data_IF_139916680818
#
_entry.id   IF_139916680818
#
_cell.length_a   1.000
_cell.length_b   1.000
_cell.length_c   1.000
_cell.angle_alpha   90.00
_cell.angle_beta   90.00
_cell.angle_gamma   90.00
#
_symmetry.space_group_name_H-M   'P 1'
#
loop_
_entity.id
_entity.type
_entity.pdbx_description
1 polymer ?
#
# COMPACT_ATOMS: atom_id res chain seq x y z
N UNK A 1 -5.25 9.61 -1.61
CA UNK A 1 -4.55 9.52 -0.03
C UNK A 1 -3.15 9.33 -0.69
N UNK A 2 -2.18 10.32 -0.15
CA UNK A 2 -0.80 10.05 0.09
C UNK A 2 -0.15 9.95 1.54
N UNK A 3 0.30 9.04 1.58
CA UNK A 3 1.05 8.81 3.41
C UNK A 3 2.29 9.03 2.84
N UNK A 4 3.12 10.15 3.59
CA UNK A 4 4.28 10.40 3.49
C UNK A 4 5.11 10.11 4.55
N UNK A 5 6.63 9.29 4.78
CA UNK A 5 7.11 9.25 5.68
C UNK A 5 9.16 9.16 4.92
N UNK A 6 10.03 9.89 6.27
CA UNK A 6 11.37 9.93 5.86
C UNK A 6 12.12 8.30 6.69
N UNK A 7 12.76 8.06 5.65
CA UNK A 7 13.27 6.88 6.24
C UNK A 7 14.78 6.03 5.32
N UNK A 8 15.76 5.67 6.08
CA UNK A 8 16.98 5.96 5.29
C UNK A 8 17.92 6.73 4.74
N UNK A 9 17.04 7.33 4.91
CA UNK A 9 18.03 9.15 4.21
C UNK A 9 17.31 9.37 2.83
N UNK A 10 15.64 8.75 2.78
CA UNK A 10 14.98 9.35 1.61
C UNK A 10 13.88 9.13 2.05
N UNK A 11 12.79 10.18 0.97
CA UNK A 11 11.64 9.66 1.48
C UNK A 11 10.40 9.39 0.63
N UNK A 12 9.70 8.46 1.28
CA UNK A 12 8.82 7.79 0.92
C UNK A 12 7.34 8.11 0.49
N UNK A 13 6.44 7.40 -0.19
CA UNK A 13 5.21 8.20 -0.57
C UNK A 13 4.45 6.89 -1.27
N UNK A 14 3.08 6.99 -0.74
CA UNK A 14 2.32 5.37 -0.84
C UNK A 14 1.05 6.33 -1.61
N UNK A 15 0.65 5.77 -2.18
CA UNK A 15 -0.70 5.84 -2.73
C UNK A 15 -1.57 4.99 -3.30
N UNK A 16 -3.05 4.80 -2.63
CA UNK A 16 -3.91 4.01 -3.26
C UNK A 16 -4.06 4.14 -4.79
N UNK A 17 -3.54 2.74 -5.70
CA UNK A 17 -4.67 2.71 -7.02
C UNK A 17 -5.13 1.50 -6.92
N UNK A 18 -5.45 1.65 -8.46
CA UNK A 18 -5.61 0.39 -9.28
C UNK A 18 -4.78 -0.27 -10.38
N UNK A 19 -5.39 -1.81 -10.99
CA UNK A 19 -5.03 -1.87 -12.25
C UNK A 19 -5.74 -3.14 -12.41
N UNK A 20 -6.34 -3.40 -13.60
CA UNK A 20 -7.41 -4.79 -14.02
C UNK A 20 -8.63 -4.88 -12.98
N UNK A 21 -9.08 -3.85 -12.39
CA UNK A 21 -9.94 -4.29 -11.20
C UNK A 21 -9.37 -4.58 -10.00
N UNK A 22 -7.89 -4.48 -9.65
CA UNK A 22 -7.08 -4.80 -8.40
C UNK A 22 -6.81 -4.11 -7.99
N UNK A 23 -7.38 -3.62 -6.59
CA UNK A 23 -6.48 -2.81 -5.73
C UNK A 23 -5.35 -3.44 -5.56
N UNK A 24 -4.66 -1.99 -5.32
CA UNK A 24 -2.84 -2.14 -4.76
C UNK A 24 -2.50 -0.58 -4.25
N UNK A 25 -0.97 -0.48 -3.72
CA UNK A 25 -0.64 0.10 -3.09
C UNK A 25 1.02 0.71 -3.91
N UNK A 26 1.03 1.87 -4.65
CA UNK A 26 2.38 2.01 -5.19
C UNK A 26 3.25 2.56 -4.54
N UNK A 27 4.33 2.66 -4.76
CA UNK A 27 5.46 4.07 -3.88
C UNK A 27 6.20 4.10 -4.77
N UNK A 28 6.98 5.60 -4.08
CA UNK A 28 7.41 6.30 -4.77
C UNK A 28 8.65 6.69 -3.59
N UNK A 29 9.22 6.98 -4.39
CA UNK A 29 10.63 8.31 -3.65
C UNK A 29 11.05 9.38 -3.95
N UNK A 30 12.01 9.93 -2.91
CA UNK A 30 11.93 11.37 -3.63
C UNK A 30 13.57 11.84 -2.17
N UNK A 31 14.51 12.65 -3.05
CA UNK A 31 15.57 12.79 -2.21
C UNK A 31 14.89 14.58 -1.80
N UNK A 32 13.73 15.36 -1.71
CA UNK A 32 13.72 16.71 -1.55
C UNK A 32 12.23 16.88 -1.57
N UNK A 33 11.36 15.91 -1.13
CA UNK A 33 10.32 16.07 -1.24
C UNK A 33 9.16 16.69 -2.42
N UNK A 34 9.87 17.04 -3.28
CA UNK A 34 9.36 17.80 -4.36
C UNK A 34 9.30 16.58 -5.65
N UNK A 35 10.50 16.44 -6.08
CA UNK A 35 11.14 15.50 -6.83
C UNK A 35 10.60 14.07 -6.80
N UNK A 36 9.19 13.36 -7.45
CA UNK A 36 9.04 11.58 -6.87
C UNK A 36 9.46 10.73 -8.37
N UNK A 37 9.95 9.60 -7.81
CA UNK A 37 10.24 8.84 -8.64
C UNK A 37 9.73 7.82 -7.96
N UNK A 38 9.09 7.48 -9.51
CA UNK A 38 8.48 5.49 -9.02
C UNK A 38 8.80 4.94 -8.58
N UNK A 39 8.72 3.91 -8.04
CA UNK A 39 9.72 2.99 -7.08
C UNK A 39 9.20 1.10 -7.32
N UNK A 40 8.15 1.24 -7.31
CA UNK A 40 7.05 0.32 -7.26
C UNK A 40 5.54 -0.26 -7.10
N UNK A 41 5.31 -1.42 -6.88
CA UNK A 41 3.84 -1.55 -6.54
C UNK A 41 4.78 -2.29 -4.69
N UNK A 42 3.53 -1.54 -3.64
CA UNK A 42 4.21 -1.70 -2.49
C UNK A 42 3.22 -3.08 -2.16
N UNK A 43 1.80 -3.29 -2.35
CA UNK A 43 1.23 -4.51 -2.12
C UNK A 43 -0.03 -4.54 -2.95
N UNK A 44 -0.76 -5.31 -3.77
CA UNK A 44 -1.61 -5.84 -4.62
C UNK A 44 -2.85 -6.65 -4.12
N UNK A 45 -3.80 -6.78 -4.33
CA UNK A 45 -4.86 -7.14 -3.61
C UNK A 45 -4.48 -8.96 -4.53
N UNK A 46 -5.48 -9.79 -4.21
CA UNK A 46 -5.30 -11.15 -4.72
C UNK A 46 -6.59 -11.35 -5.40
N UNK A 47 -7.21 -10.47 -5.63
CA UNK A 47 -8.37 -10.27 -6.19
C UNK A 47 -9.91 -10.25 -5.32
N UNK A 48 -9.47 -10.69 -4.42
CA UNK A 48 -10.90 -10.70 -2.98
C UNK A 48 -10.91 -9.08 -2.32
N UNK A 49 -9.83 -8.69 -2.49
CA UNK A 49 -9.59 -7.61 -1.67
C UNK A 49 -10.14 -5.90 -2.48
N UNK A 50 -11.27 -6.51 -2.92
CA UNK A 50 -11.52 -5.08 -4.05
C UNK A 50 -10.99 -4.58 -4.77
N UNK A 51 -11.37 -3.81 -5.95
CA UNK A 51 -10.76 -3.05 -7.06
C UNK A 51 -9.66 -2.21 -6.73
N UNK A 52 -10.39 -1.32 -5.79
CA UNK A 52 -9.29 0.28 -5.92
C UNK A 52 -9.09 -0.08 -3.92
N UNK A 53 -7.64 0.19 -3.88
CA UNK A 53 -7.45 0.53 -2.14
C UNK A 53 -7.17 2.19 -1.94
N UNK A 54 -8.08 2.71 -1.21
CA UNK A 54 -7.85 4.30 -0.69
C UNK A 54 -7.50 4.06 0.43
N UNK A 55 -7.68 5.32 1.02
CA UNK A 55 -6.42 5.32 2.29
C UNK A 55 -5.50 4.88 3.05
N UNK A 56 -4.78 4.34 1.94
CA UNK A 56 -3.53 3.56 2.62
C UNK A 56 -2.60 4.45 3.47
N UNK A 57 -1.91 3.72 4.40
CA UNK A 57 -0.88 4.11 5.51
C UNK A 57 -0.08 2.67 5.88
N UNK A 58 1.23 3.09 6.21
CA UNK A 58 2.72 2.64 6.14
C UNK A 58 3.34 2.58 7.39
N UNK A 59 3.70 1.77 8.20
CA UNK A 59 3.56 2.06 9.35
C UNK A 59 5.22 0.80 9.87
N UNK A 60 6.18 1.28 11.34
CA UNK A 60 6.33 -0.02 11.58
C UNK A 60 5.80 -0.06 12.65
N UNK A 61 5.56 -1.40 13.36
CA UNK A 61 5.15 -1.71 14.82
C UNK A 61 5.67 -2.79 15.21
N UNK A 62 6.60 -3.16 16.72
CA UNK A 62 7.41 -4.73 17.06
C UNK A 62 8.11 -5.12 16.01
N UNK A 63 8.67 -4.14 15.04
CA UNK A 63 9.86 -4.79 14.00
C UNK A 63 9.22 -5.20 12.57
N UNK A 64 7.72 -5.53 13.01
CA UNK A 64 7.00 -5.51 11.35
C UNK A 64 6.80 -4.22 10.85
N UNK A 65 6.85 -4.32 9.77
CA UNK A 65 5.82 -3.35 8.73
C UNK A 65 4.56 -3.68 8.98
N UNK A 66 3.41 -2.60 8.67
CA UNK A 66 2.24 -2.66 8.69
C UNK A 66 1.88 -1.47 7.59
N UNK A 67 0.76 -2.29 7.08
CA UNK A 67 0.35 -1.52 5.91
C UNK A 67 -1.61 -2.10 6.10
N UNK A 68 -1.80 -0.70 6.20
CA UNK A 68 -3.50 -0.19 6.15
C UNK A 68 -3.68 0.16 4.96
N UNK A 69 -5.10 -0.35 4.56
CA UNK A 69 -5.87 0.88 3.35
C UNK A 69 -7.26 0.39 3.64
N UNK A 70 -8.00 1.02 3.10
CA UNK A 70 -9.63 1.12 2.68
C UNK A 70 -10.54 0.86 1.00
N UNK A 71 -10.12 -0.83 1.28
CA UNK A 71 -10.71 -1.65 0.46
C UNK A 71 -12.42 -1.22 -0.66
N UNK A 72 -12.17 -0.80 -1.93
CA UNK A 72 -13.60 -0.17 -2.62
C UNK A 72 -14.01 -2.15 -3.54
N UNK A 73 -15.11 -2.13 -3.16
CA UNK A 73 -15.45 -3.16 -4.37
C UNK A 73 -15.56 -4.49 -3.77
N UNK A 74 -15.64 -4.86 -2.20
CA UNK A 74 -16.20 -6.15 -1.67
C UNK A 74 -17.19 -6.02 -1.45
N UNK A 75 -17.58 -7.98 -1.63
CA UNK A 75 -18.78 -8.10 -1.97
C UNK A 75 -19.43 -8.25 -0.58
N UNK A 76 -20.27 -8.03 -0.03
CA UNK A 76 -20.49 -8.86 1.28
C UNK A 76 -20.97 -10.13 1.57
N UNK A 77 -20.22 -11.11 2.59
CA UNK A 77 -20.19 -12.37 3.04
C UNK A 77 -20.76 -12.38 3.99
N UNK A 78 -22.30 -12.86 4.39
CA UNK A 78 -22.64 -12.77 5.63
C UNK A 78 -22.61 -11.44 6.70
N UNK A 79 -22.00 -11.50 7.55
CA UNK A 79 -21.87 -10.61 8.56
C UNK A 79 -20.41 -9.97 8.33
N UNK A 80 -19.82 -10.23 7.25
CA UNK A 80 -18.40 -9.77 7.02
C UNK A 80 -18.57 -8.81 5.59
N UNK A 81 -18.25 -7.68 5.90
CA UNK A 81 -18.09 -6.53 4.96
C UNK A 81 -19.70 -5.90 4.47
N UNK A 82 -20.41 -5.81 5.91
CA UNK A 82 -21.56 -5.12 5.62
C UNK A 82 -21.43 -3.62 5.18
N UNK A 83 -20.44 -2.73 5.96
CA UNK A 83 -20.34 -1.52 5.53
C UNK A 83 -19.37 -0.78 4.15
N UNK A 84 -19.49 -0.01 3.86
CA UNK A 84 -18.85 0.66 2.64
C UNK A 84 -17.00 1.10 3.03
N UNK A 85 -16.57 0.41 4.24
CA UNK A 85 -15.67 0.75 4.49
C UNK A 85 -14.45 0.07 5.45
N UNK A 86 -13.82 -1.13 5.19
CA UNK A 86 -13.45 -1.97 5.78
C UNK A 86 -12.11 -1.79 6.26
N UNK A 87 -11.26 -1.13 7.32
CA UNK A 87 -9.73 -1.22 6.95
C UNK A 87 -9.21 -2.56 7.50
N UNK A 88 -8.15 -2.69 6.26
CA UNK A 88 -7.40 -4.32 5.90
C UNK A 88 -6.04 -3.91 6.56
N UNK A 89 -5.68 -4.76 7.01
CA UNK A 89 -3.70 -4.52 7.50
C UNK A 89 -2.88 -5.68 6.66
N UNK A 90 -1.94 -5.50 6.10
CA UNK A 90 -1.30 -6.50 6.26
C UNK A 90 0.17 -6.21 7.09
N UNK A 91 0.57 -7.33 7.35
CA UNK A 91 1.75 -7.26 8.30
C UNK A 91 2.74 -8.58 7.87
N UNK A 92 4.04 -8.17 7.53
CA UNK A 92 5.23 -8.55 7.01
C UNK A 92 6.76 -7.78 7.50
N UNK A 93 7.65 -8.79 7.07
CA UNK A 93 8.65 -8.06 7.05
C UNK A 93 9.31 -7.52 5.63
N UNK A 94 9.49 -5.89 6.35
CA UNK A 94 9.96 -4.84 4.81
C UNK A 94 11.08 -4.72 4.68
N UNK A 95 11.74 -5.64 3.88
CA UNK A 95 13.26 -4.90 3.36
C UNK A 95 13.30 -3.78 2.26
N UNK A 96 14.17 -2.16 2.87
CA UNK A 96 14.06 -1.06 2.45
C UNK A 96 15.12 -1.91 1.04
N UNK A 97 15.49 -2.47 1.02
CA UNK A 97 16.58 -2.49 0.09
C UNK A 97 16.72 -3.95 -0.72
N UNK A 98 15.45 -4.79 -0.98
CA UNK A 98 15.82 -5.87 -1.97
C UNK A 98 14.47 -5.69 -2.65
N UNK A 99 13.91 -4.26 -2.57
CA UNK A 99 13.04 -3.94 -4.06
C UNK A 99 13.98 -3.44 -5.60
N UNK A 100 15.30 -3.15 -5.18
CA UNK A 100 15.77 -2.77 -6.69
C UNK A 100 15.69 -4.54 -7.58
N UNK A 101 15.57 -5.70 -7.33
CA UNK A 101 16.17 -6.79 -8.13
C UNK A 101 14.92 -7.44 -8.42
N UNK A 102 13.69 -7.30 -8.59
CA UNK A 102 12.38 -7.77 -8.99
C UNK A 102 11.74 -7.49 -10.43
N UNK A 103 12.85 -6.72 -11.25
CA UNK A 103 12.20 -5.83 -12.91
C UNK A 103 13.08 -6.72 -13.92
N UNK A 104 13.62 -8.14 -13.46
CA UNK A 104 14.38 -9.13 -14.53
C UNK A 104 12.98 -10.26 -15.09
#
# INVERSE_FOLDING_TARGET
>A
DPKVWFQNGTWNLIVGSSANNVGRTLIYRSPDLKHWKYFGVLATSTGELGSMWECPDFFALDGYAVQTFSPVGIKAQGDKYQKCFSNWCFSGKYDYQKQQNSNQ
#
